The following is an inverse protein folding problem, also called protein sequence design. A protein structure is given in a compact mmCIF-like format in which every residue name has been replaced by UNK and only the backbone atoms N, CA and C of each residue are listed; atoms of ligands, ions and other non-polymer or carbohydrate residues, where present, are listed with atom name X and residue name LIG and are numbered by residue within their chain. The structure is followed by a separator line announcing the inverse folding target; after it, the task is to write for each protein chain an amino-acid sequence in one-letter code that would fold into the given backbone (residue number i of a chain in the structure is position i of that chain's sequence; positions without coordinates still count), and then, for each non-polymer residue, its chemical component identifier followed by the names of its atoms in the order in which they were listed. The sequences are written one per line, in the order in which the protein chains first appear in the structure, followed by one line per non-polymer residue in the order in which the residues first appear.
data_IF_716522816475
#
_entry.id   IF_716522816475
#
_cell.length_a   1.000
_cell.length_b   1.000
_cell.length_c   1.000
_cell.angle_alpha   90.00
_cell.angle_beta   90.00
_cell.angle_gamma   90.00
#
_symmetry.space_group_name_H-M   'P 1'
#
loop_
_entity.id
_entity.type
_entity.pdbx_description
1 polymer ?
#
# COMPACT_ATOMS: atom_id res chain seq x y z
N UNK A 1 18.20 -18.95 0.82
CA UNK A 1 18.36 -18.69 1.94
C UNK A 1 17.64 -17.96 2.74
N UNK A 2 16.78 -18.17 3.65
CA UNK A 2 16.09 -16.97 3.78
C UNK A 2 17.08 -15.78 4.43
N UNK A 3 16.43 -14.76 4.24
CA UNK A 3 17.17 -13.12 4.77
C UNK A 3 17.32 -13.53 5.81
N UNK A 4 18.17 -12.66 6.60
CA UNK A 4 18.71 -12.54 8.26
C UNK A 4 17.71 -11.57 8.78
N UNK A 5 17.64 -11.58 9.99
CA UNK A 5 16.61 -9.65 10.80
C UNK A 5 16.95 -9.00 10.39
N UNK A 6 18.64 -8.83 10.55
CA UNK A 6 18.91 -7.49 10.10
C UNK A 6 19.27 -7.11 8.10
N UNK A 7 18.53 -7.92 7.50
CA UNK A 7 18.58 -7.47 5.89
C UNK A 7 16.82 -7.54 5.61
N UNK A 8 16.65 -7.43 6.79
CA UNK A 8 14.78 -7.54 6.59
C UNK A 8 13.91 -5.97 7.07
N UNK A 9 13.30 -5.74 5.89
CA UNK A 9 13.01 -3.96 6.57
C UNK A 9 11.23 -4.12 6.30
N UNK A 10 10.69 -4.00 7.57
CA UNK A 10 9.26 -2.94 7.25
C UNK A 10 9.26 -1.81 6.88
N UNK A 11 8.50 -1.39 5.74
CA UNK A 11 8.10 -0.32 5.29
C UNK A 11 6.96 0.63 4.98
N UNK A 12 6.99 1.44 5.60
CA UNK A 12 5.50 2.29 5.94
C UNK A 12 5.40 3.77 5.56
N UNK A 13 4.16 3.69 5.24
CA UNK A 13 3.95 5.38 5.48
C UNK A 13 2.85 5.83 6.11
N UNK A 14 3.67 6.98 7.23
CA UNK A 14 3.04 7.35 8.18
C UNK A 14 2.46 9.03 8.08
N UNK A 15 2.02 9.54 6.91
CA UNK A 15 2.09 11.28 6.80
C UNK A 15 0.87 11.15 7.50
N UNK A 16 0.83 12.58 7.98
CA UNK A 16 -0.65 12.65 9.03
C UNK A 16 -0.92 12.23 10.03
N UNK A 17 0.04 11.11 10.37
CA UNK A 17 -0.38 10.44 11.51
C UNK A 17 0.17 11.02 12.92
N UNK A 18 0.10 11.04 13.97
CA UNK A 18 0.59 11.02 15.21
C UNK A 18 1.20 9.62 15.82
N UNK A 19 2.06 9.44 16.62
CA UNK A 19 2.66 8.31 17.30
C UNK A 19 1.24 7.22 17.75
N UNK A 20 -0.07 7.62 18.56
CA UNK A 20 -1.02 6.55 18.73
C UNK A 20 -1.71 6.00 17.82
N UNK A 21 -1.85 6.76 16.59
CA UNK A 21 -2.40 6.17 15.68
C UNK A 21 -1.65 4.94 14.77
N UNK A 22 -0.16 5.17 15.22
CA UNK A 22 0.44 3.85 14.37
C UNK A 22 0.86 2.72 15.33
N UNK A 23 0.19 2.47 16.79
CA UNK A 23 0.20 1.62 18.17
C UNK A 23 0.28 0.59 17.68
N UNK A 24 -0.68 0.01 17.24
CA UNK A 24 -1.42 -0.76 16.60
C UNK A 24 -0.44 -1.43 15.98
N UNK A 25 -0.04 -1.33 14.96
CA UNK A 25 1.58 -2.52 14.51
C UNK A 25 2.36 -2.17 15.22
N UNK A 26 2.86 -1.13 15.39
CA UNK A 26 4.48 -1.12 16.22
C UNK A 26 4.20 -1.83 17.12
N UNK A 27 2.82 -2.02 18.17
CA UNK A 27 3.23 -2.62 19.34
C UNK A 27 3.05 -4.25 18.82
N UNK A 28 1.80 -4.87 18.28
CA UNK A 28 1.68 -5.89 17.42
C UNK A 28 3.19 -6.61 17.24
N UNK A 29 4.19 -6.02 16.54
CA UNK A 29 5.39 -6.24 15.94
C UNK A 29 6.30 -6.47 17.30
N UNK A 30 6.26 -5.70 18.20
CA UNK A 30 7.03 -5.80 19.58
C UNK A 30 6.78 -7.15 19.79
N UNK A 31 5.18 -7.32 20.34
CA UNK A 31 4.41 -8.55 21.01
C UNK A 31 4.73 -9.79 20.54
N UNK A 32 5.16 -9.68 18.92
CA UNK A 32 5.83 -10.70 18.29
C UNK A 32 7.52 -10.97 18.22
N UNK A 33 7.53 -10.47 18.91
CA UNK A 33 9.34 -9.96 18.48
C UNK A 33 9.70 -9.83 17.19
N UNK A 34 9.55 -8.85 16.83
CA UNK A 34 10.17 -8.83 15.33
C UNK A 34 11.55 -8.07 15.16
N UNK A 35 12.27 -8.68 14.54
CA UNK A 35 13.83 -8.63 14.71
C UNK A 35 14.60 -7.75 13.50
N UNK A 36 13.52 -7.64 12.46
CA UNK A 36 13.56 -6.69 11.03
C UNK A 36 13.80 -5.28 11.70
N UNK A 37 14.00 -4.33 10.69
CA UNK A 37 14.18 -3.07 11.30
C UNK A 37 12.94 -2.54 10.28
N UNK A 38 12.26 -1.05 11.34
CA UNK A 38 11.09 -0.79 10.68
C UNK A 38 11.75 0.83 10.29
N UNK A 39 10.89 1.63 8.89
CA UNK A 39 11.21 1.95 8.23
C UNK A 39 10.05 2.75 8.08
N UNK A 40 9.81 4.17 8.85
CA UNK A 40 8.50 4.86 8.55
C UNK A 40 8.58 6.44 7.73
N UNK A 41 7.71 6.49 6.26
CA UNK A 41 7.83 8.30 5.87
C UNK A 41 6.56 8.79 7.15
N UNK A 42 7.30 10.00 6.93
CA UNK A 42 6.70 10.58 7.70
C UNK A 42 6.24 12.41 7.69
N UNK A 43 5.30 12.53 7.48
CA UNK A 43 5.36 13.51 7.27
C UNK A 43 6.36 15.21 8.45
N UNK A 44 5.97 16.31 8.76
CA UNK A 44 6.70 17.19 9.58
C UNK A 44 5.80 16.88 10.91
N UNK A 45 6.99 16.20 11.02
CA UNK A 45 6.29 16.06 12.84
C UNK A 45 7.44 16.91 13.74
N UNK A 46 7.04 16.97 14.89
CA UNK A 46 8.33 17.49 16.13
C UNK A 46 8.92 16.90 16.37
N UNK A 47 10.21 17.12 17.02
CA UNK A 47 10.99 16.48 17.44
C UNK A 47 10.54 15.29 18.30
N UNK A 48 9.97 15.88 19.12
CA UNK A 48 9.35 14.71 20.42
C UNK A 48 8.62 13.39 19.90
N UNK A 49 8.16 13.61 19.03
CA UNK A 49 7.17 12.45 18.35
C UNK A 49 8.28 11.74 17.28
N UNK A 50 9.48 12.58 16.54
CA UNK A 50 9.90 11.55 16.01
C UNK A 50 10.87 10.81 17.13
N UNK A 51 11.20 11.09 18.21
CA UNK A 51 11.80 10.67 19.12
C UNK A 51 10.86 9.33 19.97
N UNK A 52 9.35 9.72 20.09
CA UNK A 52 8.70 8.84 20.59
C UNK A 52 8.43 7.35 19.46
N UNK A 53 8.52 7.71 17.94
CA UNK A 53 9.05 6.91 17.37
C UNK A 53 10.11 5.73 17.32
N UNK A 54 11.16 6.39 17.41
CA UNK A 54 12.20 6.07 17.39
C UNK A 54 12.43 5.17 18.87
N UNK A 55 11.77 5.25 19.87
CA UNK A 55 11.42 5.06 21.30
C UNK A 55 11.01 3.42 20.62
N UNK A 56 10.02 3.29 20.01
CA UNK A 56 8.78 1.97 19.47
C UNK A 56 10.07 1.66 18.58
N UNK A 57 11.04 1.78 18.30
CA UNK A 57 11.87 1.15 17.21
C UNK A 57 12.09 1.09 15.59
N UNK A 58 10.95 2.56 15.34
CA UNK A 58 11.12 2.43 14.17
C UNK A 58 12.25 3.93 13.73
N UNK A 59 12.51 3.27 12.43
CA UNK A 59 12.96 4.81 11.99
C UNK A 59 13.10 5.74 10.62
N UNK A 60 12.31 6.65 11.62
CA UNK A 60 11.35 7.70 10.97
C UNK A 60 11.88 8.71 9.38
N UNK A 61 11.44 8.94 8.49
CA UNK A 61 12.23 9.64 7.43
C UNK A 61 11.17 10.72 6.84
N UNK A 62 11.85 11.65 7.00
CA UNK A 62 10.86 13.29 7.02
C UNK A 62 10.83 12.90 5.14
N UNK A 63 9.26 13.32 4.74
CA UNK A 63 8.74 13.63 3.18
C UNK A 63 8.54 14.74 3.39
N UNK A 64 8.71 15.31 2.56
CA UNK A 64 8.11 16.91 2.27
C UNK A 64 7.59 16.97 0.72
N UNK A 65 8.02 16.17 -0.15
CA UNK A 65 7.62 16.09 -1.58
C UNK A 65 5.94 15.44 -2.29
N UNK A 66 5.05 15.76 -2.06
CA UNK A 66 3.72 15.42 -2.30
C UNK A 66 2.64 16.61 -1.68
N UNK A 67 1.50 16.38 -2.45
CA UNK A 67 0.52 17.41 -3.14
C UNK A 67 0.06 17.90 -1.68
N UNK A 68 0.42 17.42 -0.56
CA UNK A 68 -0.15 17.99 0.98
C UNK A 68 0.42 18.03 2.18
N UNK A 69 1.84 18.31 1.16
CA UNK A 69 2.81 18.74 2.32
C UNK A 69 3.30 20.17 1.47
N UNK A 70 2.61 20.56 0.61
CA UNK A 70 2.66 22.03 0.21
C UNK A 70 1.69 23.06 0.46
N UNK A 71 2.00 24.17 0.20
CA UNK A 71 1.29 25.61 0.84
C UNK A 71 0.02 25.23 -0.07
N UNK A 72 -1.07 25.65 0.11
CA UNK A 72 -2.31 25.84 -0.40
C UNK A 72 -1.96 26.85 -1.87
N UNK A 73 -1.13 27.47 -1.84
CA UNK A 73 -0.89 28.49 -3.08
C UNK A 73 -0.60 27.73 -3.95
N UNK A 74 1.04 26.90 -3.65
CA UNK A 74 1.54 25.91 -4.46
C UNK A 74 0.62 24.43 -5.05
N UNK A 75 -0.26 24.33 -3.65
CA UNK A 75 -1.28 23.27 -4.00
C UNK A 75 -2.27 23.31 -4.95
N UNK A 76 -3.04 25.00 -5.23
CA UNK A 76 -3.91 25.11 -6.05
C UNK A 76 -3.08 25.61 -7.46
N UNK A 77 -1.73 26.05 -7.59
CA UNK A 77 -1.21 25.99 -8.59
C UNK A 77 -1.39 24.77 -9.53
N UNK A 78 -0.51 23.64 -8.76
CA UNK A 78 -0.11 22.46 -9.24
C UNK A 78 -1.68 21.79 -9.74
N UNK A 79 -2.50 21.76 -9.04
CA UNK A 79 -4.11 21.32 -8.87
C UNK A 79 -4.32 21.96 -10.33
N UNK A 80 -4.13 23.33 -10.88
CA UNK A 80 -4.95 24.12 -11.91
C UNK A 80 -5.01 23.99 -12.96
N UNK A 81 -6.56 23.39 -13.78
CA UNK A 81 -6.64 22.86 -15.15
C UNK A 81 -5.49 22.77 -15.90
N UNK A 82 -4.90 24.18 -15.79
CA UNK A 82 -3.95 24.60 -16.97
C UNK A 82 -2.48 23.93 -17.01
N UNK A 83 -2.17 23.40 -15.29
CA UNK A 83 -1.15 22.74 -15.02
C UNK A 83 -1.12 21.41 -15.49
N UNK A 84 -2.72 21.10 -15.46
CA UNK A 84 -3.01 19.34 -15.73
C UNK A 84 -2.02 18.77 -16.94
N UNK A 85 -2.50 19.73 -18.05
CA UNK A 85 -1.67 18.75 -19.18
C UNK A 85 -0.24 18.60 -19.17
N UNK A 86 0.31 19.78 -18.64
CA UNK A 86 2.17 20.09 -18.38
C UNK A 86 2.23 18.70 -17.95
N UNK A 87 1.58 18.59 -16.23
CA UNK A 87 1.98 16.95 -16.00
C UNK A 87 2.03 16.09 -16.41
N UNK A 88 0.82 15.51 -17.39
CA UNK A 88 0.64 14.30 -18.28
C UNK A 88 1.90 14.58 -19.31
N UNK A 89 2.41 15.29 -19.79
CA UNK A 89 3.07 15.67 -21.03
C UNK A 89 4.79 15.24 -20.03
N UNK A 90 5.09 15.96 -18.97
CA UNK A 90 6.36 15.58 -18.21
C UNK A 90 6.47 14.21 -17.98
N UNK A 91 5.50 13.63 -17.66
CA UNK A 91 5.85 11.98 -16.90
C UNK A 91 5.82 11.36 -18.67
N UNK A 92 4.87 11.35 -19.46
CA UNK A 92 4.80 11.08 -20.93
C UNK A 92 5.96 11.08 -21.20
N UNK A 93 7.15 11.72 -21.42
CA UNK A 93 7.82 12.20 -21.97
C UNK A 93 8.83 11.62 -21.45
N UNK A 94 8.88 11.50 -19.90
CA UNK A 94 9.82 10.48 -19.08
C UNK A 94 9.67 9.03 -19.59
N UNK A 95 8.68 8.82 -19.72
CA UNK A 95 8.23 7.00 -20.44
C UNK A 95 8.74 6.53 -21.91
N UNK A 96 8.59 7.52 -22.97
CA UNK A 96 9.74 7.56 -24.08
C UNK A 96 10.74 7.97 -23.98
N UNK A 97 11.52 8.25 -23.56
CA UNK A 97 13.27 8.44 -23.08
C UNK A 97 13.63 6.80 -23.19
N UNK A 98 15.16 6.36 -24.37
CA UNK A 98 15.06 5.01 -24.36
C UNK A 98 16.13 4.92 -23.12
N UNK A 99 15.82 4.90 -21.90
CA UNK A 99 16.12 5.05 -20.43
C UNK A 99 16.30 3.20 -20.06
N UNK A 100 16.91 2.41 -19.19
CA UNK A 100 16.76 1.51 -19.05
C UNK A 100 15.91 1.81 -17.88
N UNK A 101 15.30 0.09 -17.41
CA UNK A 101 14.23 0.27 -16.55
C UNK A 101 14.33 1.38 -15.22
N UNK A 102 15.60 0.74 -14.37
CA UNK A 102 16.26 1.42 -13.64
C UNK A 102 15.93 2.76 -13.29
N UNK A 103 16.60 3.39 -14.25
CA UNK A 103 16.91 4.96 -14.43
C UNK A 103 15.18 5.68 -14.43
N UNK A 104 14.87 5.07 -15.50
CA UNK A 104 12.96 5.17 -15.72
C UNK A 104 12.51 5.84 -14.45
N UNK A 105 12.14 4.28 -14.11
CA UNK A 105 11.53 4.28 -12.38
C UNK A 105 12.11 4.75 -11.71
N UNK A 106 13.18 5.25 -11.62
CA UNK A 106 14.03 6.58 -10.32
C UNK A 106 13.50 7.82 -10.90
N UNK A 107 13.64 8.02 -12.32
CA UNK A 107 12.89 9.51 -12.86
C UNK A 107 11.30 9.43 -12.59
N UNK A 108 10.82 8.69 -12.47
CA UNK A 108 9.19 8.65 -12.96
C UNK A 108 9.18 8.83 -11.19
N UNK A 109 9.08 7.72 -10.10
CA UNK A 109 9.52 7.66 -8.60
C UNK A 109 9.80 9.91 -8.42
N UNK A 110 10.67 10.27 -8.40
CA UNK A 110 11.09 11.59 -8.70
C UNK A 110 10.44 12.63 -8.40
N UNK A 111 9.76 12.18 -9.88
CA UNK A 111 8.86 13.41 -10.45
C UNK A 111 7.62 13.32 -9.98
N UNK A 112 7.04 11.81 -9.33
CA UNK A 112 5.51 11.19 -9.15
C UNK A 112 4.87 11.27 -8.29
N UNK A 113 6.19 11.73 -7.36
CA UNK A 113 5.94 12.17 -5.76
C UNK A 113 5.22 13.23 -5.62
N UNK A 114 5.22 14.58 -6.31
CA UNK A 114 5.15 15.82 -6.46
C UNK A 114 3.21 15.87 -6.77
N UNK A 115 2.61 14.93 -7.44
CA UNK A 115 1.42 14.82 -8.22
C UNK A 115 0.62 13.73 -6.91
N UNK A 116 1.04 12.88 -6.22
CA UNK A 116 0.26 11.78 -5.73
C UNK A 116 0.17 11.62 -4.35
N UNK A 117 -1.04 11.89 -3.93
CA UNK A 117 -1.47 11.71 -2.66
C UNK A 117 -0.18 10.75 -1.99
N UNK A 118 0.14 10.76 -0.55
CA UNK A 118 0.63 9.70 0.24
C UNK A 118 0.39 8.49 -0.27
N UNK A 119 -0.96 7.94 0.14
CA UNK A 119 -1.37 6.65 -0.19
C UNK A 119 -0.93 6.20 -1.11
N UNK A 120 -0.68 6.54 -2.45
CA UNK A 120 -0.07 6.37 -3.70
C UNK A 120 1.66 6.53 -3.71
N UNK A 121 2.05 8.24 -3.81
CA UNK A 121 3.23 8.16 -3.61
C UNK A 121 4.23 7.06 -2.04
N UNK A 122 3.69 6.20 -1.52
CA UNK A 122 4.50 5.59 -1.13
C UNK A 122 5.23 4.72 -1.67
N UNK A 123 4.52 4.17 -2.89
CA UNK A 123 5.13 3.48 -3.60
C UNK A 123 6.60 3.35 -4.38
N UNK A 124 6.45 4.84 -4.69
CA UNK A 124 7.40 5.72 -5.68
C UNK A 124 8.59 5.86 -4.32
N UNK A 125 8.43 6.60 -2.99
CA UNK A 125 9.29 6.12 -2.04
C UNK A 125 9.83 5.29 -1.61
N UNK A 126 9.14 3.88 -1.64
CA UNK A 126 10.01 2.73 -1.35
C UNK A 126 10.67 2.50 -2.48
N UNK A 127 10.07 2.67 -3.63
CA UNK A 127 11.20 2.51 -4.93
C UNK A 127 12.59 2.97 -4.77
N UNK A 128 12.61 4.22 -4.24
CA UNK A 128 13.45 4.86 -4.80
C UNK A 128 14.95 4.58 -3.47
N UNK A 129 13.78 4.39 -2.37
CA UNK A 129 14.63 4.19 -1.12
C UNK A 129 15.06 2.47 -0.62
N UNK A 130 14.48 1.54 -1.74
CA UNK A 130 14.84 0.26 -1.80
C UNK A 130 16.19 0.16 -2.41
N UNK A 131 16.26 0.90 -3.84
CA UNK A 131 17.03 1.15 -4.73
C UNK A 131 18.30 1.49 -4.35
N UNK A 132 18.50 2.49 -3.48
CA UNK A 132 19.23 3.10 -2.32
C UNK A 132 20.23 2.34 -1.48
N UNK A 133 19.28 1.10 -1.00
CA UNK A 133 19.90 0.32 0.11
C UNK A 133 20.20 -0.76 -0.42
N UNK A 134 21.02 -1.68 -1.00
CA UNK A 134 21.55 -2.74 -1.14
C UNK A 134 21.54 -3.74 -0.67
N UNK A 135 21.72 -3.31 0.69
CA UNK A 135 21.82 -4.75 1.75
C UNK A 135 19.96 -5.25 2.05
N UNK A 136 19.40 -4.44 2.10
CA UNK A 136 17.54 -5.12 2.03
C UNK A 136 17.60 -5.70 1.39
N UNK A 137 17.45 -7.79 1.83
CA UNK A 137 17.53 -8.83 0.90
C UNK A 137 15.82 -8.68 1.28
N UNK A 138 15.02 -8.29 2.03
CA UNK A 138 13.44 -8.34 2.02
C UNK A 138 12.76 -7.11 2.70
N UNK A 139 11.95 -7.04 1.82
CA UNK A 139 10.75 -5.89 2.15
C UNK A 139 9.48 -6.28 2.16
N UNK A 140 8.94 -5.62 3.43
CA UNK A 140 7.42 -5.36 3.99
C UNK A 140 6.93 -4.27 3.75
N UNK A 141 6.58 -4.02 2.77
CA UNK A 141 5.47 -2.70 2.28
C UNK A 141 4.17 -3.07 3.11
N UNK A 142 4.03 -2.21 4.15
CA UNK A 142 2.85 -2.15 4.60
C UNK A 142 2.08 -0.75 4.75
N UNK A 143 0.53 -0.52 5.24
CA UNK A 143 -0.34 0.14 6.33
C UNK A 143 0.16 0.22 7.38
N UNK A 144 0.22 1.60 8.12
CA UNK A 144 0.54 1.39 9.54
C UNK A 144 -0.79 1.88 10.37
N UNK A 145 -2.01 1.61 9.72
CA UNK A 145 -2.94 1.40 11.01
C UNK A 145 -3.72 0.75 11.34
N UNK A 146 -3.80 -0.26 9.91
CA UNK A 146 -4.88 -1.41 9.64
C UNK A 146 -4.12 -2.38 9.79
N UNK A 147 -3.11 -3.07 10.24
CA UNK A 147 -2.05 -4.06 9.79
C UNK A 147 -1.89 -4.51 11.48
N UNK A 148 -2.12 -5.83 11.58
CA UNK A 148 -1.69 -6.57 12.89
C UNK A 148 -0.75 -7.35 12.15
N UNK A 149 0.72 -7.35 13.14
CA UNK A 149 1.17 -9.03 13.05
C UNK A 149 1.13 -9.82 13.80
N UNK A 150 0.76 -10.85 13.13
CA UNK A 150 0.44 -12.27 14.18
C UNK A 150 1.50 -13.14 14.46
N UNK A 151 2.52 -13.08 13.79
CA UNK A 151 3.89 -13.61 14.10
C UNK A 151 5.06 -12.79 13.49
N UNK A 152 6.38 -13.26 13.59
CA UNK A 152 7.19 -12.32 12.93
C UNK A 152 7.12 -12.54 11.98
N UNK A 153 6.90 -11.23 10.94
CA UNK A 153 7.26 -11.25 9.53
C UNK A 153 8.47 -11.76 8.54
N UNK A 154 9.54 -11.40 9.79
CA UNK A 154 10.71 -10.84 9.29
C UNK A 154 11.56 -12.95 9.02
N UNK A 155 10.71 -13.71 10.11
CA UNK A 155 10.94 -15.14 10.27
C UNK A 155 9.79 -15.96 9.46
N UNK A 156 8.90 -15.56 8.75
CA UNK A 156 8.03 -16.17 7.90
C UNK A 156 8.32 -16.75 7.19
N UNK A 157 8.25 -18.23 7.02
CA UNK A 157 9.45 -19.06 5.76
C UNK A 157 8.60 -18.88 4.03
N UNK A 158 9.03 -17.62 3.66
CA UNK A 158 8.80 -17.18 2.64
C UNK A 158 9.56 -18.02 1.62
N UNK A 159 8.99 -18.34 0.68
CA UNK A 159 9.80 -19.33 -0.53
C UNK A 159 10.27 -17.52 -1.48
N UNK A 160 11.41 -17.82 -2.40
CA UNK A 160 11.65 -16.80 -3.51
C UNK A 160 10.14 -16.21 -3.73
N UNK A 161 10.13 -14.82 -4.05
CA UNK A 161 8.56 -14.37 -4.88
C UNK A 161 7.93 -13.24 -4.08
N UNK A 162 7.19 -12.37 -4.66
CA UNK A 162 6.35 -11.60 -4.18
C UNK A 162 5.22 -12.57 -3.66
N UNK A 163 4.69 -11.67 -2.56
CA UNK A 163 3.59 -12.54 -1.29
C UNK A 163 3.08 -11.01 -1.29
N UNK A 164 1.65 -11.44 -1.56
CA UNK A 164 0.36 -10.71 -1.50
C UNK A 164 -0.87 -11.36 -0.99
N UNK A 165 -1.80 -10.41 -0.06
CA UNK A 165 -2.60 -10.86 1.13
C UNK A 165 -3.84 -10.96 0.30
N UNK A 166 -4.75 -11.74 0.22
CA UNK A 166 -6.20 -11.21 0.42
C UNK A 166 -7.05 -10.85 1.22
N UNK A 167 -7.96 -9.65 1.16
CA UNK A 167 -8.78 -9.16 2.01
C UNK A 167 -9.81 -10.38 2.64
N UNK A 168 -10.87 -10.72 2.20
CA UNK A 168 -11.90 -11.49 2.47
C UNK A 168 -11.77 -12.53 0.91
N UNK A 169 -11.77 -14.22 1.85
CA UNK A 169 -12.00 -15.10 0.57
C UNK A 169 -13.02 -15.21 0.04
N UNK A 170 -14.00 -14.43 0.49
CA UNK A 170 -15.50 -13.90 0.01
C UNK A 170 -16.16 -13.36 -1.41
N UNK A 171 -14.69 -11.93 -0.78
CA UNK A 171 -14.88 -10.76 -1.54
C UNK A 171 -13.85 -10.82 -2.94
N UNK A 172 -14.58 -10.03 -3.78
CA UNK A 172 -14.53 -10.19 -5.11
C UNK A 172 -14.42 -8.05 -5.51
N UNK A 173 -13.73 -8.17 -6.38
CA UNK A 173 -13.29 -6.58 -7.18
C UNK A 173 -14.96 -5.78 -7.63
N UNK A 174 -16.04 -6.59 -7.96
CA UNK A 174 -17.25 -5.85 -8.37
C UNK A 174 -17.89 -5.86 -6.84
N UNK A 175 -18.30 -6.93 -6.28
CA UNK A 175 -18.90 -6.78 -5.20
C UNK A 175 -18.25 -6.81 -3.54
N UNK A 176 -17.60 -6.60 -3.57
CA UNK A 176 -16.73 -6.24 -2.11
C UNK A 176 -17.56 -5.68 -1.41
N UNK A 177 -18.13 -5.88 -0.42
CA UNK A 177 -18.48 -5.92 1.21
C UNK A 177 -17.43 -4.57 2.06
N UNK A 178 -17.58 -3.28 1.86
CA UNK A 178 -16.77 -3.33 3.25
C UNK A 178 -17.99 -3.23 4.30
N UNK A 179 -17.91 -3.91 5.45
CA UNK A 179 -18.80 -3.82 6.64
C UNK A 179 -19.35 -2.65 6.72
N UNK A 180 -20.09 -2.67 7.29
CA UNK A 180 -20.98 -1.21 7.97
C UNK A 180 -20.53 -1.09 9.12
N UNK A 181 -19.56 -0.37 9.52
CA UNK A 181 -19.25 0.44 10.88
C UNK A 181 -17.56 1.07 10.58
N UNK A 182 -17.95 2.54 10.95
CA UNK A 182 -16.59 3.76 11.29
C UNK A 182 -15.52 4.27 10.17
N UNK A 183 -15.59 5.13 9.67
CA UNK A 183 -15.04 6.55 9.61
C UNK A 183 -14.43 6.84 9.02
N UNK A 184 -14.53 5.89 7.25
CA UNK A 184 -13.77 6.41 6.39
C UNK A 184 -15.18 6.63 5.48
N UNK A 185 -15.54 7.70 5.82
CA UNK A 185 -16.92 7.71 4.37
C UNK A 185 -16.29 8.67 3.54
N UNK A 186 -16.40 7.73 2.40
CA UNK A 186 -16.71 8.66 0.74
C UNK A 186 -17.79 8.49 0.59
N UNK A 187 -18.89 8.67 1.52
CA UNK A 187 -20.22 9.07 0.96
C UNK A 187 -20.10 9.57 -0.85
N UNK A 188 -20.85 8.96 -1.90
CA UNK A 188 -21.38 10.14 -3.08
C UNK A 188 -21.76 11.21 -2.35
N UNK A 189 -21.96 12.24 -2.96
CA UNK A 189 -22.75 13.36 -2.05
C UNK A 189 -24.29 13.42 -1.94
N UNK A 190 -25.02 12.17 -1.92
CA UNK A 190 -26.58 11.82 -1.97
C UNK A 190 -26.45 10.83 -0.50
N UNK A 191 -25.29 10.88 0.28
CA UNK A 191 -25.12 9.71 0.88
C UNK A 191 -25.46 8.64 0.91
N UNK A 192 -25.31 7.65 0.24
CA UNK A 192 -25.33 6.25 -0.42
C UNK A 192 -24.43 5.49 -0.52
N UNK A 193 -24.19 4.63 0.37
CA UNK A 193 -22.91 3.72 1.19
C UNK A 193 -23.12 2.87 -0.33
N UNK A 194 -21.40 2.71 -1.04
CA UNK A 194 -21.12 2.12 -2.63
C UNK A 194 -20.47 0.72 -1.95
N UNK A 195 -21.64 -0.22 -2.13
CA UNK A 195 -21.24 -1.62 -2.66
C UNK A 195 -20.10 -1.27 -3.25
N UNK A 196 -18.56 -2.24 -4.14
CA UNK A 196 -18.12 -1.90 -5.02
C UNK A 196 -17.72 -0.81 -5.43
N UNK A 197 -16.62 -0.07 -3.58
CA UNK A 197 -15.95 0.82 -4.47
C UNK A 197 -14.76 0.06 -5.10
N UNK A 198 -14.33 -0.62 -4.95
CA UNK A 198 -12.92 -1.04 -5.90
C UNK A 198 -13.61 -1.76 -7.34
N UNK A 199 -14.76 -1.78 -7.76
CA UNK A 199 -15.44 -1.92 -9.16
C UNK A 199 -15.26 -0.26 -9.42
N UNK A 200 -15.66 0.31 -9.04
CA UNK A 200 -16.04 2.28 -8.85
C UNK A 200 -14.30 2.59 -9.42
N UNK A 201 -13.29 2.46 -8.74
CA UNK A 201 -12.06 2.35 -8.65
C UNK A 201 -10.90 1.96 -10.12
N UNK A 202 -11.72 0.87 -10.29
CA UNK A 202 -11.60 0.06 -11.51
C UNK A 202 -12.12 0.62 -12.47
N UNK A 203 -13.30 0.74 -12.94
CA UNK A 203 -14.18 1.36 -14.01
C UNK A 203 -13.40 3.07 -14.33
N UNK A 204 -13.19 3.99 -13.45
CA UNK A 204 -12.92 5.08 -13.07
C UNK A 204 -10.93 5.01 -13.90
N UNK A 205 -10.52 4.39 -13.56
CA UNK A 205 -9.16 3.74 -14.02
C UNK A 205 -8.68 3.36 -15.26
N UNK A 206 -9.73 2.17 -15.74
CA UNK A 206 -9.24 1.35 -16.67
C UNK A 206 -11.01 0.98 -17.57
N UNK A 207 -11.94 1.70 -17.08
CA UNK A 207 -13.23 1.61 -18.00
C UNK A 207 -13.84 0.21 -17.65
N UNK A 208 -14.93 0.30 -18.34
CA UNK A 208 -16.19 -1.03 -17.77
C UNK A 208 -15.57 -2.25 -18.37
N UNK A 209 -14.75 -2.84 -19.67
CA UNK A 209 -14.06 -3.73 -20.12
C UNK A 209 -13.45 -4.41 -19.06
N UNK A 210 -12.32 -3.79 -18.07
CA UNK A 210 -11.69 -4.20 -16.67
C UNK A 210 -12.47 -4.79 -15.77
N UNK A 211 -13.76 -3.45 -15.58
CA UNK A 211 -14.65 -4.53 -14.30
C UNK A 211 -15.20 -5.78 -14.82
N UNK A 212 -15.66 -6.01 -16.21
CA UNK A 212 -16.06 -7.59 -16.68
C UNK A 212 -15.12 -8.10 -16.88
N UNK A 213 -14.08 -8.01 -16.89
CA UNK A 213 -12.77 -8.81 -17.03
C UNK A 213 -12.33 -9.20 -15.71
N UNK A 214 -12.67 -8.59 -14.47
CA UNK A 214 -11.33 -8.79 -13.34
C UNK A 214 -12.69 -8.85 -12.25
N UNK A 215 -13.85 -8.44 -12.38
CA UNK A 215 -14.51 -7.89 -11.51
C UNK A 215 -14.74 -9.26 -10.40
N UNK A 216 -14.74 -10.27 -11.05
CA UNK A 216 -15.04 -11.93 -10.55
C UNK A 216 -14.01 -11.83 -9.51
N UNK A 217 -12.54 -11.59 -9.73
CA UNK A 217 -10.94 -11.50 -9.41
C UNK A 217 -11.31 -11.64 -7.54
N UNK A 218 -10.72 -12.55 -6.69
CA UNK A 218 -10.80 -12.06 -5.35
C UNK A 218 -9.65 -10.67 -5.11
N UNK A 219 -10.02 -10.21 -4.41
CA UNK A 219 -9.73 -8.24 -3.92
C UNK A 219 -8.09 -8.78 -2.94
N UNK A 220 -7.02 -8.61 -3.56
CA UNK A 220 -5.64 -8.53 -2.83
C UNK A 220 -5.21 -6.68 -2.62
N UNK A 221 -5.16 -7.06 -1.23
CA UNK A 221 -5.02 -5.69 -0.07
C UNK A 221 -3.46 -4.90 -0.58
N UNK A 222 -3.80 -3.88 -1.25
CA UNK A 222 -2.29 -3.23 -1.63
C UNK A 222 -1.78 -2.49 -0.73
N UNK A 223 -2.18 -2.41 0.96
CA UNK A 223 -1.66 -2.63 2.18
C UNK A 223 -0.73 -2.97 2.61
N UNK A 224 -0.64 -4.13 2.31
CA UNK A 224 0.42 -5.37 2.61
C UNK A 224 1.11 -6.08 1.53
N UNK A 225 2.37 -6.15 1.43
CA UNK A 225 2.90 -6.85 0.80
C UNK A 225 4.45 -7.02 1.02
N UNK A 226 4.96 -8.76 0.80
CA UNK A 226 6.24 -8.74 1.31
C UNK A 226 6.67 -9.45 0.39
N UNK A 227 8.31 -9.44 0.00
CA UNK A 227 9.16 -9.73 -1.06
C UNK A 227 10.33 -10.02 -1.13
N UNK A 228 10.86 -10.71 -1.46
CA UNK A 228 12.55 -10.69 -1.57
C UNK A 228 12.80 -9.63 -2.61
N UNK A 229 14.26 -9.09 -2.43
CA UNK A 229 14.76 -7.61 -3.10
C UNK A 229 14.36 -7.82 -4.28
N UNK A 230 14.60 -8.91 -5.37
CA UNK A 230 13.85 -8.94 -7.03
C UNK A 230 12.51 -8.85 -6.93
N UNK A 231 11.78 -9.48 -6.08
CA UNK A 231 10.56 -8.96 -7.04
C UNK A 231 9.82 -7.77 -6.23
N UNK A 232 10.39 -7.40 -4.86
CA UNK A 232 9.93 -6.15 -4.74
C UNK A 232 10.26 -5.37 -5.66
N UNK A 233 11.70 -4.93 -5.97
CA UNK A 233 11.95 -3.79 -6.82
C UNK A 233 10.79 -4.24 -8.19
N UNK A 234 10.95 -5.34 -8.74
CA UNK A 234 9.90 -5.27 -10.35
C UNK A 234 8.58 -4.75 -9.42
N UNK A 235 8.02 -5.42 -8.77
CA UNK A 235 6.89 -5.21 -8.36
C UNK A 235 6.78 -3.53 -7.83
N UNK A 236 7.51 -2.57 -6.92
CA UNK A 236 7.32 -1.05 -7.24
C UNK A 236 7.95 -0.74 -8.45
N UNK A 237 8.21 -0.75 -9.35
CA UNK A 237 8.69 -0.77 -10.66
C UNK A 237 7.21 -0.71 -11.45
N UNK A 238 6.84 -2.08 -11.48
CA UNK A 238 5.34 -1.84 -12.02
C UNK A 238 4.49 -1.36 -11.76
N UNK A 239 4.27 -1.03 -9.99
CA UNK A 239 3.41 -0.14 -9.58
C UNK A 239 3.46 1.62 -10.11
N UNK A 240 4.75 1.87 -9.73
CA UNK A 240 5.39 3.34 -10.05
C UNK A 240 4.70 3.55 -11.64
N UNK A 241 4.91 2.13 -12.37
CA UNK A 241 5.05 2.76 -13.65
C UNK A 241 3.48 2.62 -14.34
N UNK A 242 3.00 2.41 -13.79
CA UNK A 242 1.09 2.06 -13.52
C UNK A 242 0.78 3.59 -13.10
N UNK A 243 0.91 4.02 -11.85
CA UNK A 243 0.72 4.66 -11.40
C UNK A 243 1.21 6.04 -11.47
N UNK A 244 1.99 6.24 -12.65
CA UNK A 244 2.55 7.38 -13.65
C UNK A 244 1.88 7.05 -14.62
N UNK A 245 1.14 6.24 -15.16
CA UNK A 245 0.76 6.10 -16.64
C UNK A 245 -0.72 7.16 -16.33
N UNK A 246 -1.20 6.56 -15.09
CA UNK A 246 -2.57 7.21 -14.75
C UNK A 246 -2.61 8.54 -14.04
N UNK A 247 -1.38 9.30 -14.31
CA UNK A 247 -1.40 10.58 -13.06
C UNK A 247 -2.58 11.30 -13.27
N UNK A 248 -3.03 11.37 -14.20
CA UNK A 248 -4.27 12.34 -14.40
C UNK A 248 -5.42 11.71 -13.72
N UNK A 249 -6.27 10.58 -13.76
CA UNK A 249 -7.02 10.55 -13.16
C UNK A 249 -6.76 10.22 -11.64
N UNK A 250 -5.23 9.55 -11.50
CA UNK A 250 -5.11 9.63 -10.00
C UNK A 250 -4.66 10.42 -8.94
N UNK A 251 -4.73 11.61 -9.45
CA UNK A 251 -4.57 12.73 -8.80
C UNK A 251 -5.86 13.27 -8.27
N UNK A 252 -7.07 12.30 -9.03
CA UNK A 252 -8.75 13.04 -8.24
C UNK A 252 -9.27 12.61 -7.35
N UNK A 253 -8.72 11.27 -7.02
CA UNK A 253 -8.57 10.36 -6.07
C UNK A 253 -8.11 9.58 -5.48
N UNK A 254 -8.50 9.02 -4.14
CA UNK A 254 -7.64 7.83 -3.70
C UNK A 254 -8.18 6.69 -3.80
N UNK A 255 -7.60 5.71 -2.71
CA UNK A 255 -7.59 4.08 -2.97
C UNK A 255 -7.39 3.46 -4.61
N UNK A 256 -7.32 4.65 -5.39
CA UNK A 256 -6.54 3.83 -6.82
C UNK A 256 -5.26 3.47 -6.70
N UNK A 257 -4.67 3.11 -5.52
CA UNK A 257 -3.69 2.12 -5.48
C UNK A 257 -3.92 0.69 -5.65
N UNK A 258 -5.29 0.57 -4.68
CA UNK A 258 -5.63 -0.65 -4.75
C UNK A 258 -6.14 -1.33 -6.09
N UNK A 259 -6.85 -0.51 -7.08
CA UNK A 259 -7.08 -1.09 -8.36
C UNK A 259 -6.14 -1.15 -9.15
N UNK A 260 -4.46 -0.59 -9.04
CA UNK A 260 -3.66 -0.67 -10.11
C UNK A 260 -2.59 -1.97 -9.09
N UNK A 261 -3.09 -2.11 -8.00
CA UNK A 261 -2.38 -3.26 -7.50
C UNK A 261 -3.19 -4.37 -8.03
N UNK A 262 -4.10 -4.70 -7.67
CA UNK A 262 -5.09 -5.93 -8.32
C UNK A 262 -5.14 -6.01 -9.68
N UNK A 263 -5.15 -5.00 -10.83
CA UNK A 263 -4.84 -4.92 -12.17
C UNK A 263 -3.33 -5.74 -12.47
N UNK A 264 -2.39 -5.29 -12.21
CA UNK A 264 -1.45 -5.76 -12.18
C UNK A 264 -0.99 -6.88 -11.82
N UNK A 265 -1.61 -7.66 -10.51
CA UNK A 265 -1.63 -8.66 -10.05
C UNK A 265 -2.73 -10.09 -11.50
N UNK A 266 -4.06 -9.57 -11.35
CA UNK A 266 -4.56 -10.47 -12.24
C UNK A 266 -4.08 -10.64 -13.99
N UNK A 267 -3.83 -9.39 -13.89
CA UNK A 267 -2.97 -9.48 -15.48
C UNK A 267 -1.64 -10.13 -15.64
N UNK A 268 -1.22 -10.77 -14.52
CA UNK A 268 0.41 -11.01 -14.58
C UNK A 268 1.37 -10.27 -15.02
N UNK A 269 1.12 -9.32 -14.81
CA UNK A 269 1.75 -8.00 -14.91
C UNK A 269 2.99 -7.92 -14.12
N UNK A 270 2.74 -8.82 -12.77
CA UNK A 270 3.89 -8.80 -12.06
C UNK A 270 4.64 -10.14 -11.93
N UNK A 271 4.89 -10.32 -13.06
CA UNK A 271 5.26 -12.23 -13.10
C UNK A 271 4.97 -13.16 -12.61
N UNK A 272 5.64 -14.03 -12.65
CA UNK A 272 5.11 -15.87 -12.62
C UNK A 272 5.76 -16.14 -11.16
N UNK A 273 6.32 -15.34 -10.12
CA UNK A 273 6.60 -15.91 -8.61
C UNK A 273 5.69 -15.05 -7.67
N UNK A 274 4.45 -15.39 -7.62
CA UNK A 274 3.58 -14.42 -7.10
C UNK A 274 2.69 -15.30 -6.17
N UNK A 275 2.60 -15.47 -5.21
CA UNK A 275 2.11 -15.82 -3.65
C UNK A 275 1.06 -15.45 -3.36
N UNK A 276 -0.31 -16.19 -2.95
CA UNK A 276 -1.60 -15.02 -2.80
C UNK A 276 -1.35 -15.94 -1.45
N UNK A 277 -1.68 -15.18 -0.33
CA UNK A 277 -2.09 -15.38 0.74
C UNK A 277 -3.51 -15.15 1.09
N UNK A 278 -4.66 -16.13 1.98
CA UNK A 278 -5.74 -15.80 2.62
C UNK A 278 -5.39 -14.72 3.33
N UNK A 279 -6.39 -13.97 4.06
CA UNK A 279 -6.17 -12.89 5.61
C UNK A 279 -5.82 -13.57 6.11
N UNK A 280 -4.88 -13.95 7.07
CA UNK A 280 -4.69 -14.17 8.11
C UNK A 280 -4.09 -15.51 8.72
N UNK A 281 -4.10 -16.05 7.13
CA UNK A 281 -2.92 -17.48 6.86
C UNK A 281 -1.36 -17.01 6.85
N UNK A 282 -1.04 -15.61 7.35
CA UNK A 282 0.32 -15.11 7.16
C UNK A 282 0.34 -14.76 8.72
N UNK A 283 1.86 -13.60 8.78
CA UNK A 283 2.15 -13.30 9.82
C UNK A 283 1.49 -12.05 10.20
N UNK A 284 0.96 -11.43 9.11
CA UNK A 284 0.32 -10.12 9.22
C UNK A 284 -1.43 -10.24 8.84
N UNK A 285 -1.78 -9.68 9.80
CA UNK A 285 -3.93 -9.69 9.49
C UNK A 285 -3.91 -7.84 8.95
N UNK A 286 -4.92 -8.07 7.80
CA UNK A 286 -5.33 -6.58 7.57
C UNK A 286 -6.74 -6.25 8.01
N UNK A 287 -6.88 -5.80 9.06
CA UNK A 287 -8.29 -5.25 10.14
C UNK A 287 -9.03 -4.33 9.19
N UNK A 288 -8.90 -3.56 7.97
CA UNK A 288 -9.72 -2.73 7.20
C UNK A 288 -11.09 -3.40 6.81
N UNK A 289 -12.04 -2.83 7.69
CA UNK A 289 -13.12 -2.66 7.01
C UNK A 289 -13.74 -3.72 8.21
N UNK A 290 -13.23 -4.31 9.08
CA UNK A 290 -13.48 -5.40 9.76
C UNK A 290 -14.39 -4.50 11.22
N UNK A 291 -15.67 -4.69 11.43
CA UNK A 291 -15.95 -3.83 12.60
C UNK A 291 -15.60 -4.20 14.07
N UNK A 292 -14.80 -3.48 14.99
CA UNK A 292 -14.02 -4.03 16.51
C UNK A 292 -14.91 -5.11 17.37
N UNK A 293 -16.39 -4.96 17.03
CA UNK A 293 -17.60 -6.06 17.23
C UNK A 293 -16.90 -7.46 16.78
N UNK A 294 -16.86 -7.13 15.77
CA UNK A 294 -16.55 -8.45 15.35
C UNK A 294 -15.16 -9.20 15.28
N UNK A 295 -14.19 -8.00 15.69
CA UNK A 295 -13.13 -8.95 15.78
C UNK A 295 -12.76 -9.83 16.91
N UNK A 296 -12.30 -11.35 16.66
CA UNK A 296 -12.07 -12.72 17.24
C UNK A 296 -10.60 -12.79 17.34
N UNK A 297 -10.46 -13.40 18.68
CA UNK A 297 -8.66 -14.01 18.98
C UNK A 297 -8.91 -15.39 19.09
N UNK A 298 -8.31 -16.12 19.13
CA UNK A 298 -7.97 -17.38 18.83
C UNK A 298 -7.43 -17.60 20.59
N UNK A 299 -7.25 -18.53 21.09
CA UNK A 299 -6.67 -18.86 22.59
C UNK A 299 -5.23 -19.02 22.66
N UNK A 300 -4.51 -18.48 21.73
CA UNK A 300 -3.28 -17.82 21.83
C UNK A 300 -3.52 -16.32 21.39
N UNK A 301 -4.13 -15.35 21.18
CA UNK A 301 -4.74 -13.92 21.12
C UNK A 301 -3.87 -13.78 19.45
N UNK A 302 -4.41 -14.36 18.62
CA UNK A 302 -4.55 -13.89 17.53
C UNK A 302 -5.58 -13.71 16.76
N UNK A 303 -5.59 -12.82 15.85
CA UNK A 303 -7.06 -12.53 15.00
C UNK A 303 -7.30 -14.01 13.88
N UNK A 304 -8.58 -14.21 14.55
CA UNK A 304 -9.36 -15.07 13.66
C UNK A 304 -9.68 -14.26 12.08
N UNK A 305 -9.65 -14.55 11.07
CA UNK A 305 -9.93 -14.38 10.07
C UNK A 305 -11.84 -15.26 10.22
N UNK A 306 -12.85 -14.39 9.47
CA UNK A 306 -14.03 -14.42 9.90
C UNK A 306 -14.27 -15.95 9.62
N UNK A 307 -15.04 -17.03 10.71
CA UNK A 307 -16.15 -17.91 10.31
C UNK A 307 -17.57 -17.04 10.49
N UNK A 308 -18.07 -16.33 9.81
CA UNK A 308 -19.65 -16.47 9.95
C UNK A 308 -20.51 -17.70 9.57
N UNK A 309 -20.66 -18.49 10.45
CA UNK A 309 -21.89 -19.32 9.95
C UNK A 309 -21.63 -20.69 9.33
N UNK A 310 -21.32 -21.71 9.86
CA UNK A 310 -21.48 -23.19 9.23
C UNK A 310 -23.32 -22.80 7.95
N UNK A 311 -23.28 -23.24 6.90
CA UNK A 311 -24.60 -23.32 6.45
C UNK A 311 -25.00 -24.61 7.23
N UNK A 312 -26.44 -23.94 8.05
CA UNK A 312 -27.49 -24.94 7.91
C UNK A 312 -28.29 -24.68 6.59
#
# INVERSE_FOLDING_TARGET
MNPTADTTVLFGAAVGYRPPQMRVLLQSLRRVGFEGKIVLLVGDLPAAEMDALRALGATPIAVTAFPGSYSRRVQLKLQSPRARPLRGHVINLARWLPLTQRVRTRLLARIGVHYHHIGIARYLYAWDWLDQNPTVQRLILCDVRDVVAQSDPAKFPLVSGLHVFLEDARGNLLDGEYGVNSEYEHCAADGTFQRGINAAWLRHLYGEKFVVRLGRKPISCAGITIGDRPSMLHYLAAMTGELCRLTQPIAEGMGYDQAVHNVLLHTGRLGSKVHLHPNGSAPVFTVHGVPDTELAVDGDGRLLDHPQHGRQ
#
